data_IF_668533279735
#
_entry.id   IF_668533279735
#
_cell.length_a   1.000
_cell.length_b   1.000
_cell.length_c   1.000
_cell.angle_alpha   90.00
_cell.angle_beta   90.00
_cell.angle_gamma   90.00
#
_symmetry.space_group_name_H-M   'P 1'
#
loop_
_entity.id
_entity.type
_entity.pdbx_description
1 polymer ?
#
# COMPACT_ATOMS: atom_id res chain seq x y z
N UNK A 1 7.65 -6.65 -36.63
CA UNK A 1 7.02 -6.37 -35.44
C UNK A 1 5.81 -4.82 -34.75
N UNK A 2 4.98 -5.26 -34.85
CA UNK A 2 3.81 -3.90 -35.19
C UNK A 2 3.77 -3.00 -33.66
N UNK A 3 3.87 -1.77 -34.14
CA UNK A 3 4.47 -0.77 -32.86
C UNK A 3 3.55 -0.71 -31.66
N UNK A 4 2.27 -1.13 -32.04
CA UNK A 4 1.51 -1.52 -30.58
C UNK A 4 1.95 -2.13 -29.46
N UNK A 5 3.06 -3.04 -29.51
CA UNK A 5 3.66 -3.83 -28.98
C UNK A 5 5.10 -3.16 -28.53
N UNK A 6 5.61 -2.34 -28.96
CA UNK A 6 6.93 -1.28 -28.58
C UNK A 6 6.47 -0.61 -27.65
N UNK A 7 5.50 0.08 -28.21
CA UNK A 7 4.71 1.41 -27.27
C UNK A 7 4.02 0.59 -25.91
N UNK A 8 3.62 -0.81 -26.06
CA UNK A 8 2.85 -1.36 -24.50
C UNK A 8 4.40 -2.10 -24.17
N UNK A 9 5.82 -2.29 -24.43
CA UNK A 9 7.01 -2.46 -23.89
C UNK A 9 7.39 -1.41 -23.25
N UNK A 10 7.69 -0.36 -24.01
CA UNK A 10 7.77 0.85 -23.50
C UNK A 10 7.45 1.52 -22.20
N UNK A 11 5.65 1.43 -22.49
CA UNK A 11 5.03 2.22 -21.57
C UNK A 11 5.24 1.43 -19.76
N UNK A 12 5.27 -0.20 -20.07
CA UNK A 12 5.89 -1.04 -18.96
C UNK A 12 6.87 -1.20 -18.75
N UNK A 13 8.11 -0.66 -18.96
CA UNK A 13 9.14 -0.47 -18.92
C UNK A 13 9.57 0.74 -18.04
N UNK A 14 8.78 1.86 -18.37
CA UNK A 14 8.67 3.17 -17.80
C UNK A 14 7.58 3.32 -16.61
N UNK A 15 6.70 2.39 -16.25
CA UNK A 15 6.48 2.28 -15.46
C UNK A 15 6.69 1.25 -14.35
N UNK A 16 7.31 0.41 -14.70
CA UNK A 16 8.29 -0.33 -13.36
C UNK A 16 9.31 0.57 -13.16
N UNK A 17 9.79 1.16 -14.00
CA UNK A 17 10.95 2.22 -13.68
C UNK A 17 10.32 3.01 -12.29
N UNK A 18 8.89 3.92 -13.46
CA UNK A 18 8.35 4.72 -11.74
C UNK A 18 8.04 4.20 -10.72
N UNK A 19 7.50 2.99 -10.56
CA UNK A 19 7.32 2.46 -9.49
C UNK A 19 8.57 1.86 -8.65
N UNK A 20 9.33 1.56 -9.16
CA UNK A 20 11.05 1.64 -8.93
C UNK A 20 11.49 2.84 -7.53
N UNK A 21 11.56 3.73 -8.72
CA UNK A 21 12.14 4.86 -7.81
C UNK A 21 10.50 5.76 -6.96
N UNK A 22 9.40 5.28 -7.20
CA UNK A 22 8.49 5.67 -6.03
C UNK A 22 9.05 4.96 -4.72
N UNK A 23 9.00 4.03 -4.79
CA UNK A 23 9.35 2.80 -3.73
C UNK A 23 10.80 3.29 -2.77
N UNK A 24 11.61 3.82 -3.89
CA UNK A 24 13.43 4.00 -3.20
C UNK A 24 12.62 5.44 -2.62
N UNK A 25 12.28 6.76 -3.08
CA UNK A 25 11.96 7.68 -2.63
C UNK A 25 10.87 7.87 -1.57
N UNK A 26 9.89 6.97 -1.64
CA UNK A 26 8.99 6.51 -0.37
C UNK A 26 9.94 5.90 0.77
N UNK A 27 10.71 5.27 0.69
CA UNK A 27 11.56 4.84 1.32
C UNK A 27 12.43 5.99 2.34
N UNK A 28 13.13 6.53 1.07
CA UNK A 28 14.00 8.13 2.09
C UNK A 28 13.59 8.53 2.57
N UNK A 29 12.02 9.03 2.43
CA UNK A 29 11.04 10.14 3.19
C UNK A 29 10.64 9.14 4.49
N UNK A 30 10.71 7.94 4.21
CA UNK A 30 10.31 7.25 6.01
C UNK A 30 11.18 7.19 6.65
N UNK A 31 12.49 6.91 5.94
CA UNK A 31 13.72 6.68 6.66
C UNK A 31 14.07 8.19 7.33
N UNK A 32 13.51 9.59 7.21
CA UNK A 32 13.57 10.50 7.05
C UNK A 32 12.77 10.92 8.64
N UNK A 33 11.41 10.37 8.32
CA UNK A 33 10.28 10.81 9.04
C UNK A 33 10.41 10.11 10.45
N UNK A 34 11.10 8.76 10.80
CA UNK A 34 11.06 7.67 11.61
C UNK A 34 12.71 8.23 12.67
N UNK A 35 13.25 8.32 11.44
CA UNK A 35 14.53 8.47 12.34
C UNK A 35 15.19 7.22 12.27
N UNK A 36 14.92 6.42 11.68
CA UNK A 36 15.45 4.86 11.62
C UNK A 36 15.26 4.25 10.55
N UNK A 37 16.45 3.37 10.36
CA UNK A 37 16.01 2.88 9.12
C UNK A 37 15.14 1.38 9.02
N UNK A 38 15.37 0.88 10.05
CA UNK A 38 14.27 -0.56 10.76
C UNK A 38 12.87 -0.03 10.64
N UNK A 39 12.34 0.92 10.94
CA UNK A 39 10.45 0.86 10.86
C UNK A 39 9.92 0.90 9.16
N UNK A 40 10.85 1.87 8.51
CA UNK A 40 10.47 1.43 6.98
C UNK A 40 10.98 0.18 6.54
N UNK A 41 11.37 -0.52 6.75
CA UNK A 41 11.38 -1.86 6.20
C UNK A 41 10.18 -2.71 6.52
N UNK A 42 9.55 -2.57 8.37
CA UNK A 42 7.90 -3.30 7.81
C UNK A 42 6.87 -3.01 7.70
N UNK A 43 6.66 -1.27 7.02
CA UNK A 43 6.02 -0.74 6.04
C UNK A 43 5.96 -1.24 4.38
N UNK A 44 7.48 -1.66 4.16
CA UNK A 44 8.08 -2.22 2.80
C UNK A 44 7.50 -3.76 2.51
N UNK A 45 7.19 -4.64 4.04
CA UNK A 45 7.01 -5.82 3.69
C UNK A 45 5.66 -6.14 3.99
N UNK A 46 4.82 -5.00 3.97
CA UNK A 46 3.24 -4.86 3.81
C UNK A 46 2.82 -4.92 2.19
N UNK A 47 3.96 -4.32 1.33
CA UNK A 47 3.85 -3.87 -0.19
C UNK A 47 3.32 -4.63 -0.80
N UNK A 48 4.17 -6.30 -0.84
CA UNK A 48 3.94 -7.28 -1.68
C UNK A 48 2.73 -7.89 -1.21
N UNK A 49 2.31 -7.64 -0.03
CA UNK A 49 0.89 -8.41 0.48
C UNK A 49 -0.18 -7.26 0.00
N UNK A 50 0.13 -6.56 -0.58
CA UNK A 50 -0.88 -5.28 -0.98
C UNK A 50 -0.55 -5.83 -2.85
N UNK A 51 0.23 -6.03 -3.10
CA UNK A 51 0.40 -6.34 -4.57
C UNK A 51 -0.73 -7.36 -4.87
N UNK A 52 -0.18 -8.88 -4.32
CA UNK A 52 -0.53 -10.30 -4.12
C UNK A 52 -2.36 -9.99 -4.38
N UNK A 53 -2.79 -9.05 -3.13
CA UNK A 53 -4.37 -8.84 -3.02
C UNK A 53 -5.05 -8.43 -4.67
N UNK A 54 -3.95 -7.39 -5.09
CA UNK A 54 -4.62 -7.19 -6.40
C UNK A 54 -4.53 -7.80 -7.17
N UNK A 55 -3.55 -8.36 -7.34
CA UNK A 55 -3.34 -9.25 -9.27
C UNK A 55 -4.43 -10.83 -8.55
N UNK A 56 -4.48 -11.22 -7.30
CA UNK A 56 -5.72 -12.00 -6.68
C UNK A 56 -7.44 -11.60 -7.36
N UNK A 57 -7.24 -10.51 -7.37
CA UNK A 57 -8.30 -9.62 -7.18
C UNK A 57 -8.78 -9.69 -8.82
N UNK A 58 -7.75 -9.41 -9.39
CA UNK A 58 -7.62 -9.26 -10.76
C UNK A 58 -8.09 -10.47 -11.59
N UNK A 59 -7.39 -11.66 -11.05
CA UNK A 59 -7.79 -13.08 -11.61
C UNK A 59 -9.14 -13.21 -11.53
N UNK A 60 -9.89 -13.32 -10.16
CA UNK A 60 -11.34 -13.40 -10.10
C UNK A 60 -12.17 -12.90 -10.80
N UNK A 61 -12.27 -11.61 -10.88
CA UNK A 61 -13.14 -10.67 -11.76
C UNK A 61 -12.42 -10.85 -13.35
N UNK A 62 -11.41 -12.00 -13.79
CA UNK A 62 -10.85 -12.17 -15.41
C UNK A 62 -10.53 -10.54 -15.85
N UNK A 63 -10.60 -9.99 -15.09
CA UNK A 63 -9.52 -8.49 -15.69
C UNK A 63 -8.18 -8.60 -15.93
N UNK A 64 -8.20 -8.15 -17.08
CA UNK A 64 -6.53 -7.86 -17.81
C UNK A 64 -5.91 -6.89 -17.10
N UNK A 65 -4.46 -7.16 -16.87
CA UNK A 65 -3.74 -6.44 -16.45
C UNK A 65 -3.25 -5.18 -17.42
N UNK A 66 -4.12 -4.08 -17.12
CA UNK A 66 -3.68 -2.83 -17.79
C UNK A 66 -3.46 -1.96 -17.20
N UNK A 67 -3.21 -0.54 -18.01
CA UNK A 67 -2.29 0.71 -17.32
C UNK A 67 -4.04 1.42 -16.14
N UNK A 68 -5.28 1.34 -16.65
CA UNK A 68 -6.04 1.70 -15.56
C UNK A 68 -6.05 0.76 -14.07
N UNK A 69 -5.35 -0.80 -14.26
CA UNK A 69 -5.37 -1.21 -13.43
C UNK A 69 -4.26 -1.18 -11.97
N UNK A 70 -3.16 -0.28 -13.41
CA UNK A 70 -1.91 0.01 -12.71
C UNK A 70 -2.27 1.15 -11.44
N UNK A 71 -2.84 1.85 -12.88
CA UNK A 71 -3.00 3.29 -11.28
C UNK A 71 -3.90 2.57 -10.15
N UNK A 72 -4.92 1.78 -10.47
CA UNK A 72 -5.58 1.17 -9.54
C UNK A 72 -4.57 0.62 -8.21
N UNK A 73 -3.55 -0.22 -8.93
CA UNK A 73 -2.59 -0.74 -7.91
C UNK A 73 -1.61 0.31 -6.78
N UNK A 74 -1.51 1.24 -7.89
CA UNK A 74 -0.70 2.43 -6.94
C UNK A 74 -1.16 3.28 -5.87
N UNK A 75 -2.36 3.31 -6.42
CA UNK A 75 -3.60 3.82 -5.38
C UNK A 75 -3.56 2.85 -4.25
N UNK A 76 -3.88 1.82 -4.18
CA UNK A 76 -3.78 0.65 -3.29
C UNK A 76 -2.62 0.54 -2.35
N UNK A 77 -1.60 0.68 -3.14
CA UNK A 77 -0.44 0.52 -2.34
C UNK A 77 -0.33 1.79 -1.35
N UNK A 78 -0.99 3.10 -1.98
CA UNK A 78 -0.57 4.07 -1.39
C UNK A 78 -1.59 3.98 0.08
N UNK A 79 -2.82 3.58 0.14
CA UNK A 79 -3.80 3.20 0.99
C UNK A 79 -3.26 1.81 2.34
N UNK A 80 -2.42 0.69 2.09
CA UNK A 80 -1.64 -0.16 2.57
C UNK A 80 -0.65 0.20 3.15
N UNK A 81 0.20 1.55 2.65
CA UNK A 81 1.34 1.69 3.19
C UNK A 81 0.94 3.49 4.42
N UNK A 82 0.01 4.07 3.58
CA UNK A 82 -0.77 4.63 5.13
C UNK A 82 -0.93 3.84 6.76
N UNK A 83 -1.94 3.05 5.97
CA UNK A 83 -2.50 2.38 7.24
C UNK A 83 -1.38 1.65 7.89
N UNK A 84 -0.13 0.94 7.41
CA UNK A 84 0.82 0.14 8.76
C UNK A 84 1.83 2.25 8.90
N UNK A 85 1.91 3.28 7.97
CA UNK A 85 2.81 3.78 8.70
C UNK A 85 2.01 4.08 10.07
N UNK A 86 0.86 4.81 10.24
CA UNK A 86 -0.16 4.98 10.98
C UNK A 86 -0.38 4.11 12.93
N UNK A 87 -0.19 2.92 11.68
CA UNK A 87 0.00 1.81 13.42
C UNK A 87 1.54 1.95 13.73
N UNK A 88 2.72 1.89 12.79
CA UNK A 88 3.91 2.02 13.48
C UNK A 88 4.08 3.14 14.28
N UNK A 89 3.71 4.42 13.77
CA UNK A 89 3.91 5.75 14.27
C UNK A 89 2.85 5.54 15.83
N UNK A 90 2.00 4.75 15.74
CA UNK A 90 1.49 4.58 17.19
C UNK A 90 2.52 3.86 18.28
N UNK A 91 2.28 3.17 17.77
CA UNK A 91 3.35 1.96 18.88
C UNK A 91 4.24 2.27 18.95
N UNK A 92 4.92 3.52 18.58
CA UNK A 92 6.36 4.40 18.74
C UNK A 92 6.25 5.47 19.54
N UNK A 93 5.14 5.86 19.26
CA UNK A 93 4.39 7.03 20.45
C UNK A 93 3.98 6.10 21.45
N UNK A 94 3.40 5.32 22.22
CA UNK A 94 2.76 4.78 22.98
C UNK A 94 4.58 3.94 24.05
N UNK A 95 5.20 3.95 22.86
CA UNK A 95 6.64 3.61 23.44
C UNK A 95 7.56 4.71 23.94
N UNK A 96 6.81 5.80 23.34
CA UNK A 96 7.82 6.89 23.76
C UNK A 96 7.67 7.73 25.23
N UNK A 97 5.81 6.91 25.81
CA UNK A 97 5.41 6.90 26.96
C UNK A 97 6.47 6.46 28.46
N UNK A 98 7.27 5.16 27.61
CA UNK A 98 8.10 5.06 28.89
C UNK A 98 8.01 2.90 28.72
N UNK A 99 6.72 2.59 28.07
CA UNK A 99 6.14 1.65 28.04
C UNK A 99 7.00 0.70 27.16
N UNK A 100 6.94 -0.77 27.29
CA UNK A 100 7.82 -2.02 26.70
C UNK A 100 7.38 -2.29 25.58
N UNK A 101 8.15 -2.46 24.61
CA UNK A 101 7.30 -2.91 22.94
C UNK A 101 6.33 -3.53 23.23
N UNK A 102 5.83 -5.01 23.74
CA UNK A 102 5.57 -5.32 24.07
C UNK A 102 4.19 -5.01 24.09
N UNK A 103 3.86 -4.25 25.32
CA UNK A 103 3.02 -3.66 25.88
C UNK A 103 2.51 -2.53 25.13
N UNK A 104 3.17 -1.68 24.14
CA UNK A 104 2.82 -0.63 23.26
C UNK A 104 2.34 -1.19 22.45
N UNK A 105 2.40 -2.24 21.71
CA UNK A 105 1.60 -3.24 21.34
C UNK A 105 0.44 -3.41 21.34
N UNK A 106 0.13 -4.11 22.70
CA UNK A 106 -1.00 -4.48 23.24
C UNK A 106 -1.79 -3.97 23.47
N UNK A 107 -1.71 -2.47 23.74
CA UNK A 107 -2.15 -1.80 24.09
C UNK A 107 -2.69 -0.62 22.39
N UNK A 108 -1.87 -0.76 21.91
CA UNK A 108 -1.63 0.29 20.02
C UNK A 108 -2.66 -0.70 19.25
N UNK A 109 -2.17 -2.12 19.16
CA UNK A 109 -3.04 -2.12 18.12
C UNK A 109 -4.56 -2.91 18.60
N UNK A 110 -5.04 -3.13 19.28
CA UNK A 110 -7.00 -2.95 19.28
C UNK A 110 -6.89 -1.57 19.55
N UNK A 111 -6.58 -0.42 19.41
CA UNK A 111 -6.92 0.95 19.30
C UNK A 111 -7.06 1.25 18.00
N UNK A 112 -6.43 1.08 17.15
CA UNK A 112 -6.08 1.32 15.92
C UNK A 112 -6.52 0.13 14.96
N UNK A 113 -6.86 -1.03 15.54
CA UNK A 113 -7.73 -1.57 14.35
C UNK A 113 -9.25 -1.77 14.19
N UNK A 114 -9.65 -0.75 14.95
CA UNK A 114 -10.82 -0.26 14.21
C UNK A 114 -11.30 0.43 13.65
N UNK A 115 -10.17 1.67 13.65
CA UNK A 115 -9.82 2.94 12.34
C UNK A 115 -9.12 2.35 11.02
N UNK A 116 -8.60 1.07 11.51
CA UNK A 116 -8.20 0.32 10.13
C UNK A 116 -8.93 -0.48 9.41
N UNK A 117 -10.02 -1.02 10.01
CA UNK A 117 -10.93 -1.83 9.37
C UNK A 117 -12.03 -0.72 9.01
N UNK A 118 -12.23 0.23 9.51
CA UNK A 118 -13.26 1.28 8.93
C UNK A 118 -12.31 1.99 7.67
N UNK A 119 -11.39 2.32 7.73
CA UNK A 119 -10.68 2.67 6.52
C UNK A 119 -10.61 1.68 5.26
N UNK A 120 -10.91 0.59 5.52
CA UNK A 120 -10.57 -0.79 4.49
C UNK A 120 -12.08 -0.73 4.07
N UNK A 121 -12.54 -1.07 5.03
CA UNK A 121 -14.59 -1.13 4.60
C UNK A 121 -14.94 -0.03 3.59
N UNK A 122 -14.70 0.96 3.77
CA UNK A 122 -14.94 2.27 3.03
C UNK A 122 -14.35 1.94 2.10
N UNK A 123 -13.04 1.96 1.85
CA UNK A 123 -12.36 2.31 0.65
C UNK A 123 -13.43 0.75 -0.20
N UNK A 124 -13.40 -0.21 0.14
CA UNK A 124 -13.79 -1.53 -0.14
C UNK A 124 -14.83 -0.89 -1.13
N UNK A 125 -16.18 -0.58 0.24
CA UNK A 125 -17.39 0.03 -0.10
C UNK A 125 -17.69 1.25 -1.50
N UNK A 126 -16.61 1.91 -1.21
CA UNK A 126 -16.15 3.11 -2.66
C UNK A 126 -16.09 2.45 -3.68
N UNK A 127 -15.11 1.72 -3.68
CA UNK A 127 -14.56 1.18 -5.08
C UNK A 127 -15.91 -0.03 -6.01
N UNK A 128 -17.05 -0.49 -5.04
CA UNK A 128 -17.96 -1.46 -5.24
C UNK A 128 -18.23 -1.05 -6.45
N UNK A 129 -19.15 0.28 -6.63
CA UNK A 129 -19.95 1.02 -7.56
C UNK A 129 -19.44 1.06 -8.97
N UNK A 130 -17.62 1.50 -8.94
CA UNK A 130 -17.12 2.03 -9.82
C UNK A 130 -16.63 0.18 -10.39
N UNK A 131 -16.54 -0.58 -10.01
CA UNK A 131 -16.20 -2.12 -10.15
C UNK A 131 -17.19 -2.45 -10.59
N UNK A 132 -18.54 -2.53 -10.09
CA UNK A 132 -19.32 -3.34 -10.79
C UNK A 132 -20.41 -2.16 -11.96
N UNK A 133 -19.53 -1.17 -12.36
CA UNK A 133 -19.97 -0.38 -13.78
C UNK A 133 -21.53 0.59 -13.68
N UNK A 134 -21.85 0.65 -11.96
CA UNK A 134 -23.19 1.15 -11.82
C UNK A 134 -22.60 2.54 -11.53
N UNK A 135 -21.95 3.31 -12.64
CA UNK A 135 -21.69 4.46 -13.11
C UNK A 135 -20.70 4.54 -14.25
#
# INVERSE_FOLDING_TARGET
>A
MTGSAKTAKESGNSLTLALLFGILLSYMILASQFNSLKQPLYILLAMPFSFTGALVALYVFGQSFNMYSFIGLILLLGLVKKNSILLVEFVNHVRSTGKNIQESIREGCPIRLRPVLMTSFSSIAAAIPPALALG
#
